data_IF_415742655509
#
_entry.id   IF_415742655509
#
_cell.length_a   1.000
_cell.length_b   1.000
_cell.length_c   1.000
_cell.angle_alpha   90.00
_cell.angle_beta   90.00
_cell.angle_gamma   90.00
#
_symmetry.space_group_name_H-M   'P 1'
#
loop_
_entity.id
_entity.type
_entity.pdbx_description
1 polymer ?
#
# COMPACT_ATOMS: atom_id res chain seq x y z
N UNK A 1 -8.15 -22.09 19.09
CA UNK A 1 -9.18 -21.43 18.88
C UNK A 1 -8.59 -20.86 16.79
N UNK A 2 -9.29 -21.70 15.47
CA UNK A 2 -8.96 -21.02 14.31
C UNK A 2 -9.52 -19.97 13.99
N UNK A 3 -9.24 -18.65 14.23
CA UNK A 3 -9.52 -17.55 13.43
C UNK A 3 -10.45 -17.95 12.13
N UNK A 4 -11.49 -16.95 11.90
CA UNK A 4 -12.68 -17.04 11.10
C UNK A 4 -11.64 -16.83 9.58
N UNK A 5 -11.94 -17.14 8.53
CA UNK A 5 -11.08 -17.21 7.35
C UNK A 5 -12.49 -16.13 6.61
N UNK A 6 -11.97 -14.61 6.08
CA UNK A 6 -12.25 -13.45 5.40
C UNK A 6 -11.95 -13.72 4.19
N UNK A 7 -10.65 -14.58 4.06
CA UNK A 7 -10.32 -14.33 2.67
C UNK A 7 -11.03 -15.95 1.78
N UNK A 8 -11.39 -15.67 0.26
CA UNK A 8 -11.86 -16.81 -0.14
C UNK A 8 -10.70 -16.59 -1.29
N UNK A 9 -9.65 -17.81 -1.78
CA UNK A 9 -9.24 -17.81 -3.06
C UNK A 9 -9.78 -18.17 -3.86
N UNK A 10 -10.20 -17.55 -5.13
CA UNK A 10 -11.00 -17.69 -6.02
C UNK A 10 -10.02 -18.68 -7.36
N UNK A 11 -8.96 -18.21 -7.54
CA UNK A 11 -8.15 -18.71 -8.60
C UNK A 11 -6.73 -18.76 -8.45
N UNK A 12 -5.92 -19.96 -9.20
CA UNK A 12 -4.06 -19.07 -9.43
C UNK A 12 -3.87 -19.55 -10.64
N UNK A 13 -2.79 -18.87 -11.42
CA UNK A 13 -2.02 -18.89 -12.48
C UNK A 13 -0.60 -18.80 -12.04
N UNK A 14 0.15 -20.29 -12.31
CA UNK A 14 1.36 -19.69 -10.89
C UNK A 14 1.06 -19.76 -10.11
N UNK A 15 2.38 -19.04 -9.45
CA UNK A 15 2.04 -18.43 -8.17
C UNK A 15 1.19 -17.14 -7.95
N UNK A 16 0.86 -16.74 -8.87
CA UNK A 16 0.03 -15.15 -9.46
C UNK A 16 -1.61 -15.88 -8.32
N UNK A 17 -1.93 -15.28 -7.48
CA UNK A 17 -3.71 -15.45 -7.12
C UNK A 17 -4.66 -14.54 -7.27
N UNK A 18 -5.54 -14.93 -7.13
CA UNK A 18 -7.09 -13.64 -7.21
C UNK A 18 -7.68 -14.58 -6.30
N UNK A 19 -8.78 -13.56 -5.18
CA UNK A 19 -9.31 -13.91 -4.32
C UNK A 19 -10.23 -12.25 -4.14
N UNK A 20 -11.30 -12.97 -2.90
CA UNK A 20 -11.89 -11.38 -2.44
C UNK A 20 -11.75 -11.86 -1.05
N UNK A 21 -11.85 -10.48 -0.13
CA UNK A 21 -11.59 -10.88 0.91
C UNK A 21 -12.91 -9.95 1.75
N UNK A 22 -13.90 -10.53 2.79
CA UNK A 22 -14.77 -9.90 2.94
C UNK A 22 -14.32 -8.78 4.12
N UNK A 23 -14.48 -7.65 4.45
CA UNK A 23 -14.87 -6.74 5.46
C UNK A 23 -16.00 -5.99 5.72
N UNK A 24 -16.32 -5.49 7.40
CA UNK A 24 -17.61 -5.13 7.35
C UNK A 24 -18.23 -3.84 6.49
N UNK A 25 -17.11 -2.75 5.69
CA UNK A 25 -17.60 -2.29 4.96
C UNK A 25 -17.93 -2.20 3.35
N UNK A 26 -17.38 -3.78 3.28
CA UNK A 26 -17.54 -4.35 1.81
C UNK A 26 -15.98 -5.51 1.62
N UNK A 27 -16.38 -5.95 0.25
CA UNK A 27 -15.61 -7.18 -0.20
C UNK A 27 -14.47 -6.32 -0.76
N UNK A 28 -13.13 -6.61 -1.07
CA UNK A 28 -11.98 -6.59 -1.39
C UNK A 28 -11.24 -7.23 -2.15
N UNK A 29 -11.77 -7.28 -3.46
CA UNK A 29 -11.45 -8.03 -4.79
C UNK A 29 -9.41 -8.02 -5.19
N UNK A 30 -9.08 -9.01 -4.88
CA UNK A 30 -7.24 -9.66 -4.96
C UNK A 30 -6.97 -9.66 -5.91
N UNK A 31 -5.67 -9.66 -6.79
CA UNK A 31 -4.70 -8.67 -6.10
C UNK A 31 -5.46 -7.06 -5.99
N UNK A 32 -5.02 -6.14 -5.10
CA UNK A 32 -5.69 -5.10 -4.74
C UNK A 32 -4.44 -4.21 -4.30
N UNK A 33 -4.99 -2.92 -5.01
CA UNK A 33 -3.95 -1.73 -4.60
C UNK A 33 -4.48 -0.73 -3.67
N UNK A 34 -3.73 -0.58 -2.74
CA UNK A 34 -4.84 0.83 -1.69
C UNK A 34 -4.12 1.84 -1.83
N UNK A 35 -4.89 2.85 -2.52
CA UNK A 35 -4.65 4.26 -2.72
C UNK A 35 -4.35 5.04 -0.95
N UNK A 36 -3.41 5.80 -0.64
CA UNK A 36 -2.73 6.58 0.53
C UNK A 36 -3.50 7.69 0.87
N UNK A 37 -4.36 7.66 1.65
CA UNK A 37 -4.89 8.57 2.52
C UNK A 37 -4.45 9.04 3.88
N UNK A 38 -3.51 9.59 3.90
CA UNK A 38 -2.36 9.77 5.26
C UNK A 38 -3.22 10.36 6.22
N UNK A 39 -3.86 11.38 5.58
CA UNK A 39 -4.67 12.07 6.89
C UNK A 39 -6.10 12.36 6.66
N UNK A 40 -6.48 10.77 6.29
CA UNK A 40 -7.56 10.84 6.22
C UNK A 40 -8.40 11.36 4.83
N UNK A 41 -7.17 12.11 3.75
CA UNK A 41 -7.52 12.35 2.49
C UNK A 41 -6.57 11.98 1.47
N UNK A 42 -7.10 11.51 0.41
CA UNK A 42 -6.45 11.58 -0.92
C UNK A 42 -5.94 12.64 -1.26
N UNK A 43 -4.72 12.92 -1.45
CA UNK A 43 -3.95 14.59 -1.69
C UNK A 43 -4.00 14.98 -3.13
N UNK A 44 -5.05 15.88 -3.46
CA UNK A 44 -5.84 16.76 -4.40
C UNK A 44 -6.77 15.85 -5.67
N UNK A 45 -7.79 14.95 -4.43
CA UNK A 45 -8.91 14.29 -4.74
C UNK A 45 -9.70 13.77 -4.47
N UNK A 46 -11.22 13.67 -4.44
CA UNK A 46 -11.74 13.29 -4.22
C UNK A 46 -12.23 11.92 -3.89
N UNK A 47 -12.93 11.93 -2.90
CA UNK A 47 -13.49 9.72 -2.83
C UNK A 47 -14.07 9.24 -3.75
N UNK A 48 -14.97 10.28 -4.55
CA UNK A 48 -15.65 9.92 -5.61
C UNK A 48 -14.78 9.14 -6.60
N UNK A 49 -13.87 10.40 -6.83
CA UNK A 49 -12.75 9.88 -8.29
C UNK A 49 -11.89 8.74 -7.78
N UNK A 50 -11.50 8.90 -6.43
CA UNK A 50 -10.89 6.89 -6.20
C UNK A 50 -11.98 5.95 -6.17
N UNK A 51 -13.12 5.96 -5.79
CA UNK A 51 -14.06 4.59 -6.08
C UNK A 51 -14.03 4.83 -7.54
N UNK A 52 -14.60 5.49 -8.27
CA UNK A 52 -14.79 5.33 -9.83
C UNK A 52 -13.91 4.90 -10.85
N UNK A 53 -12.44 5.20 -10.01
CA UNK A 53 -11.44 4.65 -10.38
C UNK A 53 -11.19 2.99 -10.16
N UNK A 54 -11.85 2.49 -9.45
CA UNK A 54 -12.04 0.90 -9.26
C UNK A 54 -11.53 0.56 -7.84
N UNK A 55 -11.10 1.48 -6.94
CA UNK A 55 -10.15 1.21 -5.74
C UNK A 55 -11.60 0.36 -4.79
N UNK A 56 -11.47 -0.74 -4.15
CA UNK A 56 -12.57 -0.96 -3.78
C UNK A 56 -11.86 -0.85 -2.04
N UNK A 57 -10.51 -0.94 -1.59
CA UNK A 57 -10.27 0.12 -0.37
C UNK A 57 -9.22 0.41 -0.12
N UNK A 58 -8.90 1.46 0.46
CA UNK A 58 -7.69 2.55 0.86
C UNK A 58 -7.12 2.73 2.12
N UNK A 59 -5.68 2.81 2.24
CA UNK A 59 -5.26 3.07 3.63
C UNK A 59 -5.02 4.26 4.18
N UNK A 60 -5.06 4.51 5.45
CA UNK A 60 -5.16 5.69 6.57
C UNK A 60 -3.76 5.20 7.42
N UNK A 61 -3.26 6.45 7.37
CA UNK A 61 -1.70 6.42 8.43
C UNK A 61 -2.10 6.72 9.89
N UNK A 62 -2.00 5.51 10.62
CA UNK A 62 -2.44 5.77 11.93
C UNK A 62 -1.65 6.68 12.90
N UNK A 63 -0.49 7.26 12.50
CA UNK A 63 0.40 7.99 13.27
C UNK A 63 -0.09 9.38 13.18
N UNK A 64 -0.32 9.23 12.02
CA UNK A 64 -0.87 11.08 11.44
C UNK A 64 -2.12 11.13 11.72
N UNK A 65 -3.36 10.50 11.89
CA UNK A 65 -4.47 10.71 12.54
C UNK A 65 -4.60 10.29 13.77
N UNK A 66 -3.88 9.98 14.76
CA UNK A 66 -3.66 9.64 16.12
C UNK A 66 -3.64 11.03 16.79
N UNK A 67 -2.28 11.77 15.84
CA UNK A 67 -1.91 13.21 16.36
C UNK A 67 -2.93 14.11 15.85
N UNK A 68 -3.28 13.96 14.87
CA UNK A 68 -4.16 15.17 14.20
C UNK A 68 -5.45 14.63 13.32
N UNK A 69 -6.42 14.31 13.35
CA UNK A 69 -7.30 15.21 14.98
C UNK A 69 -7.87 14.17 15.91
N UNK A 70 -6.66 13.52 15.98
CA UNK A 70 -6.98 12.54 16.95
C UNK A 70 -7.99 11.19 17.27
N UNK A 71 -7.73 10.37 17.56
CA UNK A 71 -8.48 8.97 17.12
C UNK A 71 -9.75 8.90 18.03
N UNK A 72 -9.98 9.61 19.25
CA UNK A 72 -10.67 9.25 19.78
C UNK A 72 -11.97 10.64 19.41
N UNK A 73 -11.73 11.58 18.67
CA UNK A 73 -12.41 12.50 18.12
C UNK A 73 -13.51 11.83 17.05
N UNK A 74 -12.29 11.17 16.03
CA UNK A 74 -12.72 10.51 15.06
C UNK A 74 -13.93 9.35 15.66
N UNK A 75 -13.74 8.84 16.31
CA UNK A 75 -14.35 7.53 16.99
C UNK A 75 -16.03 8.36 17.52
N UNK A 76 -15.47 9.53 17.97
CA UNK A 76 -16.66 10.25 18.64
C UNK A 76 -17.96 10.59 17.30
N UNK A 77 -17.61 11.51 16.03
CA UNK A 77 -17.59 10.92 14.88
C UNK A 77 -17.92 10.13 13.76
N UNK A 78 -17.83 8.99 14.54
CA UNK A 78 -18.46 7.52 14.17
C UNK A 78 -17.14 7.13 13.47
N UNK A 79 -15.89 7.23 13.25
CA UNK A 79 -15.26 6.48 12.88
C UNK A 79 -14.75 7.11 11.35
N UNK A 80 -13.32 6.15 10.70
CA UNK A 80 -12.75 7.45 9.96
C UNK A 80 -13.64 7.39 8.37
N UNK A 81 -14.51 5.74 8.04
CA UNK A 81 -15.12 6.23 6.78
C UNK A 81 -16.34 6.97 6.74
N UNK A 82 -16.88 7.40 8.44
CA UNK A 82 -17.74 8.05 8.09
C UNK A 82 -17.31 9.39 8.40
N UNK A 83 -16.43 10.24 9.17
CA UNK A 83 -15.05 11.07 8.92
C UNK A 83 -14.91 11.40 8.04
N UNK A 84 -14.26 10.94 7.06
CA UNK A 84 -14.54 10.79 5.52
C UNK A 84 -14.69 10.69 4.44
N UNK A 85 -16.27 10.02 4.67
CA UNK A 85 -17.19 10.33 3.39
C UNK A 85 -17.00 8.94 2.64
N UNK A 86 -15.63 8.15 3.04
CA UNK A 86 -15.35 7.14 2.20
C UNK A 86 -16.26 6.09 1.65
N UNK A 87 -16.70 5.37 2.85
CA UNK A 87 -17.51 4.22 3.22
C UNK A 87 -17.54 3.16 2.61
N UNK A 88 -16.15 3.22 1.88
CA UNK A 88 -15.69 1.60 2.08
C UNK A 88 -14.76 1.00 2.75
N UNK A 89 -14.36 -0.14 2.61
CA UNK A 89 -12.67 -0.67 3.32
C UNK A 89 -11.86 0.02 3.77
N UNK A 90 -11.52 -0.03 4.81
CA UNK A 90 -9.90 1.05 5.41
C UNK A 90 -9.03 -0.12 5.98
N UNK A 91 -7.75 -0.33 5.80
CA UNK A 91 -6.66 -0.74 6.28
C UNK A 91 -6.22 0.36 6.94
N UNK A 92 -5.57 0.64 8.18
CA UNK A 92 -4.73 1.35 8.62
C UNK A 92 -3.40 0.61 8.96
N UNK A 93 -2.24 1.45 9.00
CA UNK A 93 -1.14 1.05 9.39
C UNK A 93 -0.55 0.95 10.90
N UNK A 94 0.27 0.54 11.39
CA UNK A 94 0.74 0.45 12.89
C UNK A 94 0.96 1.68 13.48
N UNK A 95 1.20 2.85 12.38
CA UNK A 95 1.80 4.34 13.05
C UNK A 95 3.57 4.08 13.17
N UNK A 96 4.13 2.59 13.46
CA UNK A 96 5.90 2.21 13.67
C UNK A 96 6.76 2.66 13.05
N UNK A 97 6.28 2.73 11.29
CA UNK A 97 7.44 3.00 10.41
C UNK A 97 7.32 4.65 10.07
N UNK A 98 6.62 5.35 10.74
CA UNK A 98 6.16 6.77 10.38
C UNK A 98 6.81 7.22 11.80
N UNK A 99 6.71 6.64 13.20
CA UNK A 99 7.86 7.22 14.08
C UNK A 99 9.29 6.69 13.96
N UNK A 100 9.52 5.62 13.41
CA UNK A 100 10.80 5.29 12.86
C UNK A 100 11.22 6.81 11.81
N UNK A 101 10.51 6.89 10.92
CA UNK A 101 11.07 7.53 9.39
C UNK A 101 11.04 8.88 10.04
N UNK A 102 9.91 9.21 10.77
CA UNK A 102 9.56 11.26 11.05
C UNK A 102 10.61 11.54 12.23
N UNK A 103 10.52 10.65 13.13
CA UNK A 103 10.76 11.22 14.48
C UNK A 103 12.58 11.18 15.17
N UNK A 104 12.89 12.34 15.31
CA UNK A 104 15.01 12.33 14.95
C UNK A 104 14.57 11.66 16.74
N UNK A 105 14.39 12.29 17.61
CA UNK A 105 14.34 11.84 18.95
C UNK A 105 12.73 10.83 19.42
N UNK A 106 13.62 9.31 18.94
CA UNK A 106 12.45 8.72 19.69
C UNK A 106 13.77 7.64 20.69
N UNK A 107 12.89 6.84 21.44
CA UNK A 107 13.94 5.92 22.40
C UNK A 107 12.24 4.69 22.31
N UNK A 108 13.57 3.22 21.90
CA UNK A 108 12.87 2.15 21.92
C UNK A 108 12.71 1.27 22.70
N UNK A 109 11.64 0.74 23.35
CA UNK A 109 11.90 -0.19 24.21
C UNK A 109 11.12 -1.12 24.27
N UNK A 110 11.13 -2.68 25.25
CA UNK A 110 10.08 -3.85 24.76
C UNK A 110 9.18 -3.39 25.22
N UNK A 111 9.26 -2.37 26.01
CA UNK A 111 7.76 -2.37 26.27
C UNK A 111 6.50 -1.34 24.91
N UNK A 112 7.20 -0.43 24.48
CA UNK A 112 7.00 0.73 23.52
C UNK A 112 7.92 1.46 23.00
N UNK A 113 7.56 2.42 21.73
CA UNK A 113 8.45 3.79 21.36
C UNK A 113 7.53 4.96 21.83
N UNK A 114 8.71 5.64 22.31
CA UNK A 114 8.34 6.84 22.40
C UNK A 114 9.06 7.81 21.38
N UNK A 115 8.23 8.84 21.73
CA UNK A 115 8.68 9.85 20.62
C UNK A 115 8.06 11.04 20.73
N UNK A 116 8.73 12.25 19.96
CA UNK A 116 7.82 13.49 20.55
C UNK A 116 7.02 13.73 19.15
N UNK A 117 6.04 14.50 19.05
CA UNK A 117 4.74 15.12 18.19
C UNK A 117 5.60 16.12 17.72
N UNK A 118 5.64 16.17 15.66
CA UNK A 118 5.99 17.03 14.97
C UNK A 118 4.93 18.05 14.86
N UNK A 119 3.78 18.22 15.35
CA UNK A 119 2.51 18.94 15.34
C UNK A 119 3.01 19.85 16.68
N UNK A 120 2.99 19.29 17.53
CA UNK A 120 3.34 20.15 19.05
C UNK A 120 4.28 20.15 19.83
N UNK A 121 5.15 18.95 19.34
CA UNK A 121 6.16 18.56 20.27
C UNK A 121 6.27 17.78 21.72
N UNK A 122 4.71 17.64 22.08
CA UNK A 122 4.18 16.61 23.14
C UNK A 122 5.06 14.86 22.83
N UNK A 123 5.34 14.59 24.05
CA UNK A 123 6.13 13.39 24.16
C UNK A 123 4.61 12.09 24.37
N UNK A 124 4.91 11.62 23.16
CA UNK A 124 3.84 10.57 23.35
C UNK A 124 4.95 8.94 22.94
N UNK A 125 3.86 8.04 24.07
CA UNK A 125 4.16 6.82 23.57
C UNK A 125 3.43 6.08 22.90
N UNK A 126 3.70 5.10 21.93
CA UNK A 126 3.13 3.49 21.18
C UNK A 126 3.16 2.81 21.40
N UNK A 127 2.62 2.18 22.53
CA UNK A 127 2.77 0.42 22.74
C UNK A 127 1.61 -0.07 21.68
N UNK A 128 2.50 -1.63 21.84
CA UNK A 128 1.57 -2.37 20.52
C UNK A 128 -0.18 -2.10 20.86
N UNK A 129 -0.51 -2.49 22.61
CA UNK A 129 -1.72 -2.00 22.74
C UNK A 129 -2.22 -0.98 22.19
N UNK A 130 -1.84 0.11 22.36
CA UNK A 130 -1.89 1.78 22.10
C UNK A 130 -2.52 2.17 20.50
N UNK A 131 -1.32 0.67 19.88
CA UNK A 131 -1.69 0.82 18.10
C UNK A 131 -2.92 0.65 18.00
N UNK A 132 -2.91 -1.10 18.68
CA UNK A 132 -4.41 -1.51 17.92
C UNK A 132 -5.91 -0.68 18.52
N UNK A 133 -5.39 0.10 19.80
CA UNK A 133 -6.87 0.61 20.88
C UNK A 133 -7.00 1.93 19.45
N UNK A 134 -5.89 2.48 19.21
CA UNK A 134 -5.84 3.41 17.79
C UNK A 134 -6.90 3.10 16.72
N UNK A 135 -6.15 2.04 16.01
CA UNK A 135 -6.93 1.73 15.03
C UNK A 135 -8.33 1.38 15.27
N UNK A 136 -8.66 0.57 16.34
CA UNK A 136 -10.45 0.27 16.89
C UNK A 136 -10.63 1.14 16.75
N UNK A 137 -10.29 3.18 16.99
CA UNK A 137 -11.09 4.01 17.07
C UNK A 137 -10.82 4.65 16.38
N UNK A 138 -10.32 4.72 15.15
CA UNK A 138 -10.57 4.61 13.94
C UNK A 138 -11.41 4.11 12.89
N UNK A 139 -11.84 2.63 13.36
CA UNK A 139 -13.00 2.04 12.95
C UNK A 139 -12.34 1.25 11.63
N UNK A 140 -10.50 1.12 11.80
CA UNK A 140 -9.90 -0.08 10.56
C UNK A 140 -10.39 -1.19 10.34
N UNK A 141 -11.06 -1.26 9.07
CA UNK A 141 -11.75 -2.75 8.53
C UNK A 141 -10.45 -3.81 9.11
N UNK A 142 -9.14 -3.37 8.79
CA UNK A 142 -7.65 -4.12 8.95
C UNK A 142 -6.89 -3.34 9.26
N UNK A 143 -6.50 -3.88 11.30
CA UNK A 143 -5.39 -3.70 11.87
C UNK A 143 -3.74 -4.12 11.17
N UNK A 144 -2.85 -3.32 11.75
CA UNK A 144 -1.78 -3.86 11.71
C UNK A 144 -1.25 -3.93 13.03
N UNK A 145 -0.46 -5.13 13.56
CA UNK A 145 0.16 -5.28 14.32
C UNK A 145 1.96 -4.09 14.79
N UNK A 146 1.99 -3.42 15.61
CA UNK A 146 2.95 -2.67 15.80
C UNK A 146 4.30 -3.62 15.84
N UNK A 147 5.19 -2.98 15.10
CA UNK A 147 6.13 -3.43 14.65
C UNK A 147 7.75 -2.80 14.51
N UNK A 148 9.26 -3.13 14.43
CA UNK A 148 9.97 -2.39 14.09
C UNK A 148 10.50 -2.61 12.50
N UNK A 149 10.47 -1.39 11.90
CA UNK A 149 11.06 -1.83 10.95
C UNK A 149 12.48 -1.18 10.54
N UNK A 150 13.65 -1.89 10.53
CA UNK A 150 14.82 -1.03 10.03
C UNK A 150 15.46 -0.45 8.66
N UNK A 151 16.04 0.32 8.53
CA UNK A 151 16.28 1.20 7.55
C UNK A 151 17.28 -0.14 6.84
N UNK A 152 17.35 -0.30 6.06
CA UNK A 152 18.44 -1.26 4.67
C UNK A 152 19.50 0.21 4.30
N UNK A 153 20.68 0.09 4.20
CA UNK A 153 21.49 -1.16 5.14
C UNK A 153 22.07 -1.53 6.13
N UNK A 154 21.83 -2.05 7.01
CA UNK A 154 21.86 -2.54 8.85
C UNK A 154 22.49 -3.39 8.94
N UNK A 155 23.35 -3.98 10.08
CA UNK A 155 24.25 -5.03 10.56
C UNK A 155 23.04 -6.00 10.91
N UNK A 156 23.23 -7.44 10.79
CA UNK A 156 22.72 -8.36 10.60
C UNK A 156 21.94 -8.90 11.92
N UNK A 157 22.92 -8.46 13.41
CA UNK A 157 22.33 -8.29 14.73
C UNK A 157 21.36 -7.51 15.33
N UNK A 158 21.23 -5.94 14.32
CA UNK A 158 20.44 -4.94 14.38
C UNK A 158 19.02 -5.65 13.88
N UNK A 159 18.78 -6.42 12.48
CA UNK A 159 17.24 -6.81 11.91
C UNK A 159 16.96 -7.66 12.44
N UNK A 160 17.92 -8.45 13.12
CA UNK A 160 17.39 -9.74 14.07
C UNK A 160 17.00 -9.50 15.40
N UNK A 161 17.46 -8.91 15.92
CA UNK A 161 17.13 -7.81 17.47
C UNK A 161 15.95 -7.11 17.15
N UNK A 162 15.57 -6.42 16.22
CA UNK A 162 14.01 -5.72 15.26
C UNK A 162 13.09 -6.66 15.33
N UNK A 163 13.60 -7.75 14.06
CA UNK A 163 12.54 -9.09 14.28
C UNK A 163 12.49 -9.30 15.53
N UNK A 164 13.08 -9.90 16.71
CA UNK A 164 12.55 -10.89 17.02
C UNK A 164 11.87 -10.00 18.14
N UNK A 165 11.81 -8.68 18.42
CA UNK A 165 11.29 -7.79 19.19
C UNK A 165 9.32 -7.16 18.70
N UNK A 166 9.83 -7.36 17.39
CA UNK A 166 8.51 -7.10 16.60
C UNK A 166 7.50 -8.92 16.65
N UNK A 167 7.69 -9.82 17.00
CA UNK A 167 7.25 -11.03 17.23
C UNK A 167 6.72 -10.74 18.64
N UNK A 168 7.60 -10.41 19.11
CA UNK A 168 6.80 -10.33 20.90
C UNK A 168 5.92 -9.12 21.06
N UNK A 169 5.93 -8.02 19.99
CA UNK A 169 4.59 -7.26 19.87
C UNK A 169 3.61 -7.63 18.92
N UNK A 170 3.77 -8.62 18.18
CA UNK A 170 2.91 -9.31 17.20
C UNK A 170 1.96 -10.29 18.21
N UNK A 171 2.39 -10.74 19.36
CA UNK A 171 2.03 -11.20 20.52
C UNK A 171 0.85 -10.22 21.28
N UNK A 172 1.21 -9.25 21.78
CA UNK A 172 0.67 -7.90 22.70
C UNK A 172 -0.06 -8.00 21.48
N UNK A 173 -0.19 -7.05 20.20
CA UNK A 173 -1.13 -6.69 19.35
C UNK A 173 -2.14 -7.63 19.13
N UNK A 174 -1.82 -9.13 18.84
CA UNK A 174 -3.06 -10.21 18.72
C UNK A 174 -4.21 -9.92 20.23
N UNK A 175 -3.33 -10.08 21.17
CA UNK A 175 -4.45 -10.01 22.68
C UNK A 175 -5.13 -8.58 22.92
N UNK A 176 -4.56 -7.54 22.17
CA UNK A 176 -5.44 -6.84 22.60
C UNK A 176 -5.73 -6.36 21.69
N UNK A 177 -6.27 -7.05 20.52
CA UNK A 177 -7.59 -7.21 19.34
C UNK A 177 -8.27 -7.91 19.59
N UNK A 178 -7.99 -9.57 20.76
CA UNK A 178 -9.43 -9.91 21.08
C UNK A 178 -10.52 -9.67 21.18
N UNK A 179 -10.72 -8.19 21.71
CA UNK A 179 -11.97 -7.70 22.08
C UNK A 179 -12.52 -6.94 20.57
N UNK A 180 -11.98 -6.86 19.57
CA UNK A 180 -12.59 -6.45 18.25
C UNK A 180 -14.04 -7.28 17.95
N UNK A 181 -14.49 -6.26 17.27
CA UNK A 181 -15.85 -6.81 16.62
C UNK A 181 -15.31 -7.46 15.98
N UNK A 182 -16.56 -8.65 15.47
CA UNK A 182 -16.54 -9.77 14.47
C UNK A 182 -16.35 -9.38 13.36
N UNK A 183 -15.91 -9.71 12.58
CA UNK A 183 -15.91 -9.21 10.84
C UNK A 183 -14.34 -7.94 10.73
N UNK A 184 -13.54 -7.45 11.66
CA UNK A 184 -12.76 -7.11 11.66
C UNK A 184 -11.79 -7.67 11.42
N UNK A 185 -10.48 -7.31 10.93
CA UNK A 185 -9.37 -7.88 10.75
C UNK A 185 -7.93 -7.59 11.28
N UNK A 186 -7.25 -8.40 11.93
CA UNK A 186 -5.48 -8.01 12.06
C UNK A 186 -4.47 -8.86 11.26
N UNK A 187 -3.57 -8.02 10.45
CA UNK A 187 -2.35 -8.80 10.11
C UNK A 187 -1.48 -8.37 10.70
N UNK A 188 -0.53 -9.71 10.76
CA UNK A 188 1.09 -9.78 10.77
C UNK A 188 1.80 -9.45 10.14
N UNK A 189 2.93 -8.55 10.65
CA UNK A 189 3.85 -8.22 9.32
C UNK A 189 5.39 -8.72 9.95
N UNK A 190 5.70 -9.58 8.68
CA UNK A 190 7.07 -10.21 8.79
C UNK A 190 8.17 -9.21 9.02
N UNK A 191 9.36 -9.19 9.44
CA UNK A 191 10.21 -8.42 9.68
C UNK A 191 11.65 -9.62 9.29
N UNK A 192 12.70 -9.03 9.09
CA UNK A 192 13.55 -10.01 8.70
C UNK A 192 14.62 -9.18 7.82
N UNK A 193 14.27 -8.33 7.32
CA UNK A 193 15.66 -7.02 6.22
C UNK A 193 15.81 -7.78 4.70
N UNK A 194 17.46 -8.00 4.71
CA UNK A 194 17.60 -8.63 3.39
C UNK A 194 18.10 -9.63 3.75
N UNK A 195 17.62 -10.54 5.23
CA UNK A 195 18.56 -11.79 5.63
C UNK A 195 16.73 -13.01 5.46
N UNK A 196 17.31 -13.84 4.12
CA UNK A 196 16.56 -14.71 4.49
C UNK A 196 15.69 -15.56 5.61
N UNK A 197 16.99 -16.23 6.15
CA UNK A 197 16.84 -16.63 7.61
C UNK A 197 16.16 -16.21 8.59
N UNK A 198 15.97 -14.82 8.63
CA UNK A 198 15.44 -14.04 9.57
C UNK A 198 13.67 -14.04 9.59
N UNK A 199 13.51 -13.38 7.90
CA UNK A 199 12.52 -13.65 7.31
C UNK A 199 11.69 -15.20 7.47
N UNK A 200 12.49 -16.40 7.51
CA UNK A 200 11.94 -17.28 7.62
C UNK A 200 11.42 -17.89 9.48
N UNK A 201 12.30 -17.14 10.28
CA UNK A 201 11.69 -17.36 11.59
C UNK A 201 10.60 -16.66 11.71
N UNK A 202 10.78 -14.75 11.38
CA UNK A 202 9.35 -14.00 11.57
C UNK A 202 8.11 -14.92 11.02
N UNK A 203 7.51 -15.37 9.58
CA UNK A 203 6.82 -16.15 9.01
C UNK A 203 6.72 -17.38 9.90
N UNK A 204 7.33 -17.85 10.58
CA UNK A 204 6.83 -18.96 11.39
C UNK A 204 5.78 -18.72 12.24
N UNK A 205 7.37 -17.76 13.08
CA UNK A 205 6.63 -16.81 14.65
C UNK A 205 5.31 -16.54 14.15
N UNK A 206 5.15 -15.55 13.35
CA UNK A 206 3.82 -15.32 12.74
C UNK A 206 2.46 -15.90 12.72
N UNK A 207 2.80 -17.23 11.89
CA UNK A 207 1.40 -18.22 12.00
C UNK A 207 1.62 -19.01 12.86
N UNK A 208 2.50 -19.32 13.65
CA UNK A 208 2.36 -20.28 14.79
C UNK A 208 1.27 -18.93 15.80
N UNK A 209 1.64 -17.59 16.26
CA UNK A 209 0.62 -16.75 16.86
C UNK A 209 -0.60 -16.86 16.23
N UNK A 210 -0.45 -16.57 14.55
CA UNK A 210 -1.96 -17.14 13.28
C UNK A 210 -2.67 -15.85 13.68
N UNK A 211 -2.64 -14.87 12.71
CA UNK A 211 -3.64 -13.59 11.80
C UNK A 211 -4.37 -13.89 10.63
N UNK A 212 -5.54 -13.22 11.06
CA UNK A 212 -6.12 -13.04 9.81
C UNK A 212 -5.60 -13.11 8.33
N UNK A 213 -4.48 -11.98 8.30
CA UNK A 213 -3.85 -11.94 6.71
C UNK A 213 -2.14 -11.74 7.70
N UNK A 214 -1.21 -11.54 6.14
CA UNK A 214 0.04 -11.52 7.00
C UNK A 214 0.36 -10.27 5.70
N UNK A 215 1.43 -9.70 6.23
CA UNK A 215 2.17 -8.91 5.34
C UNK A 215 3.48 -9.29 5.55
N UNK A 216 4.20 -8.51 4.42
CA UNK A 216 5.90 -8.33 3.99
C UNK A 216 6.01 -6.94 4.47
N UNK A 217 6.71 -6.81 5.61
CA UNK A 217 7.47 -5.31 5.68
C UNK A 217 8.71 -4.88 5.58
N UNK A 218 9.55 -4.55 5.59
CA UNK A 218 10.68 -4.27 6.12
C UNK A 218 11.50 -4.42 4.77
N UNK A 219 10.71 -4.22 3.47
CA UNK A 219 10.83 -3.83 2.10
C UNK A 219 11.09 -2.22 1.37
N UNK A 220 11.42 -2.37 0.83
CA UNK A 220 11.36 -0.56 -0.21
C UNK A 220 12.07 0.45 0.83
N UNK A 221 12.98 0.19 1.61
CA UNK A 221 13.71 0.76 2.82
C UNK A 221 15.37 0.93 2.65
N UNK A 222 15.07 0.81 1.33
CA UNK A 222 16.91 1.31 0.73
C UNK A 222 17.43 0.35 -0.06
N UNK A 223 16.93 -1.01 -0.26
CA UNK A 223 17.39 -2.14 -0.85
C UNK A 223 17.22 -1.93 -2.25
N UNK A 224 17.85 -2.50 -3.44
CA UNK A 224 17.54 -2.20 -5.01
C UNK A 224 16.62 -3.30 -5.27
N UNK A 225 15.93 -3.24 -6.05
CA UNK A 225 14.97 -3.96 -6.41
C UNK A 225 14.99 -5.14 -6.61
N UNK A 226 15.82 -6.01 -6.74
CA UNK A 226 16.39 -7.46 -6.76
C UNK A 226 16.42 -8.08 -5.80
N UNK A 227 16.97 -7.54 -4.45
CA UNK A 227 17.11 -8.14 -3.03
C UNK A 227 15.49 -8.04 -2.89
N UNK A 228 14.68 -7.03 -3.17
CA UNK A 228 13.34 -7.00 -2.35
C UNK A 228 12.82 -8.27 -3.15
N UNK A 229 12.75 -8.34 -4.78
CA UNK A 229 11.86 -9.47 -5.50
C UNK A 229 12.34 -10.74 -4.72
N UNK A 230 14.04 -10.95 -4.42
CA UNK A 230 13.98 -12.38 -4.16
C UNK A 230 13.75 -12.41 -2.53
N UNK A 231 13.77 -11.85 -1.64
CA UNK A 231 13.28 -11.73 -0.28
C UNK A 231 11.61 -11.66 -0.21
N UNK A 232 10.73 -11.42 -1.50
CA UNK A 232 9.27 -11.88 -1.60
C UNK A 232 9.41 -13.05 -2.30
N UNK A 233 10.18 -13.84 -3.02
CA UNK A 233 10.13 -14.99 -3.61
C UNK A 233 10.61 -16.11 -2.49
N UNK A 234 11.83 -15.69 -1.23
CA UNK A 234 11.75 -16.56 -0.38
C UNK A 234 10.39 -16.62 1.01
N UNK A 235 10.05 -15.64 1.35
CA UNK A 235 9.12 -14.94 2.16
C UNK A 235 7.70 -15.32 1.65
N UNK A 236 7.23 -14.93 0.42
CA UNK A 236 5.63 -15.24 0.18
C UNK A 236 5.08 -16.75 0.13
N UNK A 237 5.70 -17.79 -0.15
CA UNK A 237 5.79 -19.45 0.01
C UNK A 237 5.59 -19.99 1.47
N UNK A 238 6.00 -19.04 2.42
CA UNK A 238 6.46 -19.71 4.02
C UNK A 238 4.60 -19.25 4.62
N UNK A 239 3.99 -18.19 3.86
CA UNK A 239 2.70 -17.64 4.38
C UNK A 239 1.41 -18.30 3.86
N UNK A 240 0.35 -18.49 4.76
CA UNK A 240 -0.89 -19.40 4.88
C UNK A 240 -1.29 -19.50 3.56
N UNK A 241 -1.56 -20.38 2.82
CA UNK A 241 -2.51 -20.58 1.30
C UNK A 241 -3.59 -19.83 1.44
N UNK A 242 -4.09 -19.92 2.62
CA UNK A 242 -5.42 -19.63 3.03
C UNK A 242 -6.09 -18.16 3.39
N UNK A 243 -4.81 -17.71 3.52
CA UNK A 243 -4.80 -15.97 3.95
C UNK A 243 -4.32 -15.15 3.63
N UNK A 244 -4.51 -13.66 3.34
CA UNK A 244 -4.25 -12.89 1.95
C UNK A 244 -2.65 -12.20 2.24
N UNK A 245 -1.51 -12.11 1.40
CA UNK A 245 -0.33 -11.74 1.41
C UNK A 245 -0.38 -9.88 1.29
N UNK A 246 0.04 -9.09 2.12
CA UNK A 246 0.05 -8.05 1.85
C UNK A 246 1.53 -7.63 2.07
N UNK A 247 2.20 -7.12 0.84
CA UNK A 247 3.49 -6.28 0.31
C UNK A 247 3.34 -4.72 0.81
N UNK A 248 3.83 -4.38 2.06
CA UNK A 248 3.51 -3.01 2.09
C UNK A 248 4.38 -1.62 1.89
N UNK A 249 4.06 -0.67 1.10
CA UNK A 249 4.90 0.22 0.61
C UNK A 249 5.47 0.25 -0.58
N UNK A 250 4.82 -0.92 -1.68
CA UNK A 250 5.38 -1.03 -2.66
C UNK A 250 4.24 -0.74 -4.05
N UNK A 251 4.64 -0.32 -4.84
CA UNK A 251 5.48 0.22 -5.45
C UNK A 251 5.03 0.79 -7.00
N UNK A 252 6.33 0.80 -7.86
CA UNK A 252 5.70 1.07 -9.50
C UNK A 252 4.71 0.25 -9.38
N UNK A 253 4.39 0.49 -10.73
CA UNK A 253 3.38 -0.94 -11.44
C UNK A 253 4.51 -2.05 -11.69
N UNK A 254 5.65 -1.89 -12.26
CA UNK A 254 6.22 -2.92 -12.20
C UNK A 254 6.89 -3.59 -10.65
N UNK A 255 6.97 -3.28 -10.01
CA UNK A 255 6.85 -4.13 -8.57
C UNK A 255 6.34 -4.57 -8.59
N UNK A 256 4.65 -4.27 -8.68
CA UNK A 256 3.30 -4.71 -8.28
C UNK A 256 3.03 -6.25 -9.10
N UNK A 257 3.80 -5.73 -10.27
CA UNK A 257 3.24 -7.00 -11.36
C UNK A 257 3.99 -7.90 -11.16
N UNK A 258 5.85 -7.86 -10.64
CA UNK A 258 6.44 -8.74 -10.40
C UNK A 258 6.14 -9.35 -8.90
N UNK A 259 5.61 -8.44 -8.17
CA UNK A 259 5.04 -8.95 -6.48
C UNK A 259 4.01 -9.79 -6.25
N UNK A 260 2.70 -9.64 -7.40
CA UNK A 260 1.76 -10.68 -7.95
C UNK A 260 2.54 -12.05 -8.65
N UNK A 261 3.20 -11.73 -9.70
CA UNK A 261 4.11 -13.04 -9.93
C UNK A 261 4.13 -14.24 -8.89
N UNK A 262 4.93 -13.32 -8.23
CA UNK A 262 5.19 -14.29 -6.56
C UNK A 262 4.31 -14.34 -5.29
N UNK A 263 2.90 -13.81 -5.81
CA UNK A 263 1.91 -14.46 -4.85
C UNK A 263 1.38 -13.24 -3.90
N UNK A 264 1.54 -12.04 -4.19
CA UNK A 264 1.04 -11.10 -3.18
C UNK A 264 -0.40 -10.74 -4.02
N UNK A 265 -0.74 -10.69 -2.73
CA UNK A 265 -2.48 -10.22 -3.46
C UNK A 265 -2.77 -8.56 -2.79
N UNK A 266 -2.26 -7.88 -1.95
CA UNK A 266 -2.29 -6.38 -1.48
C UNK A 266 -1.66 -5.66 -1.37
N UNK A 267 -1.33 -4.63 -2.08
CA UNK A 267 -0.16 -3.45 -2.34
C UNK A 267 -1.11 -1.95 -1.48
N UNK A 268 -0.07 -1.26 -0.62
CA UNK A 268 0.02 0.20 -0.97
C UNK A 268 1.00 0.88 -1.27
N UNK A 269 0.79 2.39 -1.69
CA UNK A 269 2.27 2.87 -2.17
C UNK A 269 1.14 4.42 -2.39
N UNK A 270 2.02 5.79 -2.11
CA UNK A 270 2.07 6.84 -2.12
C UNK A 270 2.54 7.41 -3.22
N UNK A 271 2.97 6.44 -4.07
CA UNK A 271 3.83 6.73 -5.92
C UNK A 271 2.79 7.92 -6.62
N UNK A 272 1.72 6.97 -6.78
CA UNK A 272 0.42 7.40 -7.87
C UNK A 272 0.40 9.06 -7.79
N UNK A 273 -0.10 9.28 -6.54
CA UNK A 273 -0.58 10.70 -6.11
C UNK A 273 1.18 11.60 -5.96
N UNK A 274 1.79 11.16 -5.37
CA UNK A 274 3.13 11.90 -5.09
C UNK A 274 3.97 12.17 -6.38
N UNK A 275 3.76 11.56 -7.42
CA UNK A 275 4.43 11.22 -8.67
C UNK A 275 3.61 12.22 -9.49
N UNK A 276 2.15 12.15 -9.56
CA UNK A 276 1.39 13.10 -10.35
C UNK A 276 1.58 14.52 -9.70
N UNK A 277 1.74 14.42 -8.59
CA UNK A 277 2.12 15.79 -7.91
C UNK A 277 3.42 16.72 -8.18
N UNK A 278 4.55 15.79 -8.69
CA UNK A 278 5.35 15.86 -9.44
C UNK A 278 5.70 15.78 -11.00
N UNK A 279 4.71 16.02 -11.61
CA UNK A 279 4.41 15.88 -13.17
C UNK A 279 4.85 14.75 -13.88
N UNK A 280 4.57 13.67 -13.33
CA UNK A 280 4.86 11.97 -13.69
C UNK A 280 3.02 11.54 -14.04
N UNK A 281 3.36 10.69 -15.24
CA UNK A 281 2.11 10.08 -15.14
C UNK A 281 2.76 8.10 -15.44
N UNK A 282 1.70 8.01 -14.87
CA UNK A 282 1.90 5.96 -15.59
C UNK A 282 0.60 6.34 -16.69
N UNK A 283 1.33 5.17 -17.87
CA UNK A 283 0.47 4.73 -18.74
C UNK A 283 0.76 3.24 -19.42
N UNK A 284 0.32 2.31 -20.24
CA UNK A 284 0.18 1.49 -20.75
C UNK A 284 2.14 1.61 -21.35
N UNK A 285 2.28 2.19 -22.05
CA UNK A 285 3.72 3.01 -22.18
C UNK A 285 4.96 3.30 -21.09
N UNK A 286 4.38 2.86 -19.92
CA UNK A 286 5.29 3.50 -18.74
C UNK A 286 5.14 4.60 -17.91
N UNK A 287 5.95 5.18 -17.65
CA UNK A 287 6.34 6.53 -17.04
C UNK A 287 6.52 7.75 -17.79
N UNK A 288 5.29 8.91 -17.82
CA UNK A 288 5.51 9.93 -19.02
C UNK A 288 6.00 11.32 -17.70
N UNK A 289 6.99 11.94 -17.97
CA UNK A 289 7.77 13.34 -17.61
C UNK A 289 6.43 14.31 -18.11
N UNK A 290 5.86 14.79 -17.89
CA UNK A 290 5.05 15.88 -18.38
C UNK A 290 5.84 17.21 -17.96
N UNK A 291 7.37 17.66 -17.48
CA UNK A 291 8.27 18.34 -17.19
C UNK A 291 8.95 18.68 -18.43
N UNK A 292 9.11 17.25 -19.51
CA UNK A 292 10.01 17.47 -20.27
C UNK A 292 9.56 18.58 -21.70
N UNK A 293 10.44 19.20 -22.19
CA UNK A 293 9.88 20.07 -23.16
C UNK A 293 9.21 19.54 -24.66
N UNK A 294 9.75 18.25 -24.65
CA UNK A 294 8.82 17.31 -25.92
C UNK A 294 7.20 17.35 -25.87
N UNK A 295 7.15 18.08 -24.37
CA UNK A 295 5.38 17.77 -24.54
C UNK A 295 4.41 18.98 -24.82
N UNK A 296 5.39 20.10 -25.20
CA UNK A 296 5.23 21.65 -25.04
C UNK A 296 4.04 21.98 -26.50
N UNK A 297 4.20 21.68 -27.42
CA UNK A 297 3.01 21.46 -28.37
C UNK A 297 2.48 20.41 -28.88
N UNK A 298 2.62 19.12 -28.08
CA UNK A 298 1.42 17.81 -28.18
C UNK A 298 0.61 17.75 -27.65
N UNK A 299 -0.37 17.73 -28.77
CA UNK A 299 -2.01 18.07 -28.73
C UNK A 299 -2.40 16.67 -28.14
N UNK A 300 -1.38 15.50 -28.25
CA UNK A 300 -1.89 13.78 -27.97
C UNK A 300 -2.60 14.03 -26.48
N UNK A 301 -3.43 13.28 -26.07
CA UNK A 301 -3.61 12.45 -25.12
C UNK A 301 -2.49 11.40 -24.63
N UNK A 302 -2.29 11.17 -22.65
CA UNK A 302 -1.71 10.52 -22.48
C UNK A 302 -1.88 9.13 -23.49
N UNK A 303 -3.21 8.49 -23.20
CA UNK A 303 -3.46 7.38 -23.82
C UNK A 303 -4.51 7.31 -24.30
N UNK A 304 -4.72 7.50 -25.99
CA UNK A 304 -6.06 7.41 -26.59
C UNK A 304 -7.20 6.44 -26.13
N UNK A 305 -6.64 4.74 -26.06
CA UNK A 305 -7.67 3.84 -25.83
C UNK A 305 -7.76 4.08 -24.52
N UNK A 306 -7.39 4.92 -23.33
CA UNK A 306 -7.77 4.73 -21.85
C UNK A 306 -9.45 4.82 -21.78
N UNK A 307 -9.69 3.66 -20.83
CA UNK A 307 -11.32 4.40 -20.28
C UNK A 307 -11.71 5.72 -19.86
N UNK A 308 -10.68 5.95 -18.82
CA UNK A 308 -10.47 7.18 -18.00
C UNK A 308 -10.44 8.72 -18.89
N UNK A 309 -11.57 9.25 -18.76
CA UNK A 309 -11.65 10.80 -19.10
C UNK A 309 -10.17 11.35 -19.21
N UNK A 310 -9.35 11.57 -18.39
CA UNK A 310 -8.61 12.76 -17.90
C UNK A 310 -7.58 12.26 -18.72
N UNK A 311 -7.74 11.20 -18.67
CA UNK A 311 -6.22 10.23 -19.24
C UNK A 311 -6.47 10.35 -21.14
N UNK A 312 -7.82 10.35 -22.19
CA UNK A 312 -8.01 10.28 -23.15
C UNK A 312 -8.06 11.82 -23.13
N UNK A 313 -8.67 12.41 -22.69
CA UNK A 313 -9.14 13.83 -23.09
C UNK A 313 -8.22 14.94 -22.75
N UNK A 314 -7.15 14.65 -21.80
CA UNK A 314 -6.60 15.98 -21.93
C UNK A 314 -5.16 15.98 -22.46
N UNK A 315 -4.68 16.96 -23.34
CA UNK A 315 -3.82 16.92 -24.04
C UNK A 315 -2.77 17.02 -23.43
N UNK A 316 -1.35 16.21 -23.69
CA UNK A 316 -0.06 16.20 -23.03
C UNK A 316 0.74 17.95 -22.74
N UNK A 317 0.61 18.88 -24.39
CA UNK A 317 0.41 19.89 -24.27
C UNK A 317 -0.23 21.28 -22.90
N UNK A 318 -1.47 20.57 -22.59
CA UNK A 318 -2.04 21.30 -21.48
C UNK A 318 -1.55 20.90 -20.29
N UNK A 319 -1.46 19.05 -20.03
CA UNK A 319 -0.88 18.74 -18.90
C UNK A 319 0.88 19.42 -18.69
N UNK A 320 1.56 19.88 -19.81
CA UNK A 320 2.50 20.08 -19.45
C UNK A 320 2.87 21.35 -19.26
N UNK A 321 1.83 22.34 -19.62
CA UNK A 321 1.75 23.95 -19.08
C UNK A 321 1.30 23.93 -17.68
N UNK A 322 0.19 23.06 -17.19
CA UNK A 322 -0.51 22.97 -15.87
C UNK A 322 0.80 22.57 -14.96
N UNK A 323 1.86 21.72 -15.12
CA UNK A 323 2.89 21.27 -14.43
C UNK A 323 3.92 22.28 -13.93
N UNK A 324 4.14 22.68 -15.34
CA UNK A 324 5.23 23.86 -15.36
C UNK A 324 4.67 25.18 -14.96
N UNK A 325 3.72 25.66 -14.95
CA UNK A 325 3.15 26.95 -14.30
C UNK A 325 2.58 26.48 -12.60
N UNK A 326 2.42 25.13 -11.67
CA UNK A 326 2.61 24.88 -10.48
C UNK A 326 1.22 24.58 -10.16
N UNK A 327 0.21 24.81 -11.48
CA UNK A 327 -1.15 24.69 -11.42
C UNK A 327 -1.69 23.80 -10.76
N UNK A 328 -2.92 23.47 -9.61
CA UNK A 328 -3.54 23.02 -8.49
C UNK A 328 -4.06 21.70 -9.63
N UNK A 329 -4.69 22.16 -10.42
CA UNK A 329 -5.25 21.30 -11.64
C UNK A 329 -4.04 20.15 -12.12
N UNK A 330 -2.81 20.46 -12.36
CA UNK A 330 -2.05 19.94 -12.72
C UNK A 330 -1.80 18.57 -11.93
N UNK A 331 -1.49 18.52 -10.31
CA UNK A 331 -1.24 17.45 -9.96
C UNK A 331 -2.58 17.03 -9.78
N UNK A 332 -3.92 17.81 -9.86
CA UNK A 332 -4.78 16.61 -9.70
C UNK A 332 -5.08 15.89 -10.22
N UNK A 333 -5.10 16.48 -11.91
CA UNK A 333 -5.36 15.23 -13.20
C UNK A 333 -4.61 13.90 -12.81
N UNK A 334 -3.20 14.57 -12.94
CA UNK A 334 -1.98 13.47 -12.82
C UNK A 334 -1.86 12.52 -11.68
N UNK A 335 -2.65 12.88 -10.50
CA UNK A 335 -2.94 11.63 -9.23
C UNK A 335 -3.86 11.12 -9.81
N UNK A 336 -4.72 11.55 -10.63
CA UNK A 336 -6.10 11.05 -10.53
C UNK A 336 -5.99 9.79 -11.66
N UNK A 337 -5.71 10.36 -12.60
CA UNK A 337 -5.02 9.51 -13.92
C UNK A 337 -3.92 8.45 -13.67
N UNK A 338 -2.74 8.27 -12.38
CA UNK A 338 -2.19 7.62 -11.78
C UNK A 338 -3.09 6.59 -11.12
N UNK A 339 -3.84 7.22 -9.97
CA UNK A 339 -5.03 5.61 -9.85
C UNK A 339 -5.92 5.13 -10.57
N UNK A 340 -5.91 5.81 -11.15
CA UNK A 340 -6.88 4.94 -12.61
C UNK A 340 -6.27 3.98 -13.29
N UNK A 341 -4.91 4.12 -13.67
CA UNK A 341 -4.19 3.34 -14.35
C UNK A 341 -3.68 2.27 -13.24
N UNK A 342 -3.59 2.70 -11.79
CA UNK A 342 -2.88 1.33 -10.95
C UNK A 342 -4.41 0.19 -10.79
N UNK A 343 -6.00 0.95 -10.37
CA UNK A 343 -6.42 0.29 -10.55
C UNK A 343 -7.12 -0.67 -11.45
N UNK A 344 -6.84 -0.26 -13.04
CA UNK A 344 -7.09 -0.66 -14.36
C UNK A 344 -6.03 -1.43 -14.23
N UNK A 345 -5.01 -1.66 -13.90
CA UNK A 345 -3.66 -2.71 -13.83
C UNK A 345 -3.99 -4.20 -12.82
N UNK A 346 -4.86 -3.61 -11.45
CA UNK A 346 -4.91 -4.38 -10.49
C UNK A 346 -6.66 -5.01 -11.29
N UNK A 347 -7.15 -4.56 -12.39
CA UNK A 347 -8.33 -5.54 -12.61
C UNK A 347 -8.05 -6.23 -13.64
N UNK A 348 -7.09 -5.82 -14.65
CA UNK A 348 -6.31 -6.78 -15.58
C UNK A 348 -5.29 -7.80 -15.47
N UNK A 349 -5.07 -7.52 -14.17
CA UNK A 349 -4.01 -8.66 -13.64
C UNK A 349 -5.14 -9.70 -12.97
N UNK A 350 -6.17 -9.31 -12.57
CA UNK A 350 -7.09 -10.04 -11.71
C UNK A 350 -8.15 -10.66 -13.42
N UNK A 351 -8.11 -10.47 -14.11
CA UNK A 351 -9.21 -10.82 -15.42
C UNK A 351 -7.86 -11.65 -15.81
N UNK A 352 -6.36 -11.84 -16.15
CA UNK A 352 -5.35 -12.53 -16.64
C UNK A 352 -5.94 -13.89 -15.53
N UNK A 353 -5.42 -13.39 -14.29
CA UNK A 353 -5.17 -14.98 -13.45
C UNK A 353 -6.57 -15.90 -13.61
N UNK A 354 -7.48 -15.09 -13.77
CA UNK A 354 -8.78 -15.56 -13.56
C UNK A 354 -9.35 -16.89 -15.04
N UNK A 355 -8.20 -16.28 -16.19
CA UNK A 355 -8.47 -16.65 -17.00
C UNK A 355 -6.94 -17.76 -17.66
N UNK A 356 -6.27 -17.66 -16.77
CA UNK A 356 -4.89 -18.77 -17.00
C UNK A 356 -4.01 -18.31 -17.84
N UNK A 357 -4.14 -16.57 -17.93
CA UNK A 357 -3.30 -15.90 -19.14
C UNK A 357 -2.55 -15.13 -18.22
N UNK A 358 -2.15 -14.98 -17.15
CA UNK A 358 -0.98 -14.16 -16.08
C UNK A 358 -0.16 -14.24 -16.76
N UNK A 359 1.03 -15.25 -17.29
CA UNK A 359 1.98 -14.99 -17.99
C UNK A 359 1.96 -14.51 -19.29
N UNK A 360 1.03 -14.57 -20.19
CA UNK A 360 0.93 -13.46 -21.46
C UNK A 360 0.81 -12.15 -21.11
N UNK A 361 -0.24 -11.58 -19.89
CA UNK A 361 -0.61 -10.59 -19.83
C UNK A 361 1.33 -9.84 -19.07
N UNK A 362 1.52 -10.44 -18.07
CA UNK A 362 3.30 -10.26 -17.77
C UNK A 362 3.85 -9.66 -18.73
N UNK A 363 4.26 -10.51 -19.77
CA UNK A 363 5.01 -10.33 -20.68
C UNK A 363 4.33 -9.18 -21.88
N UNK A 364 3.30 -9.28 -22.15
CA UNK A 364 3.02 -8.15 -23.08
C UNK A 364 2.70 -6.69 -22.08
N UNK A 365 2.81 -6.97 -21.19
CA UNK A 365 2.53 -5.57 -20.37
C UNK A 365 3.84 -4.75 -19.96
N UNK A 366 5.21 -5.69 -19.54
CA UNK A 366 6.67 -5.51 -19.54
C UNK A 366 6.98 -5.26 -20.88
N UNK A 367 6.60 -5.46 -22.05
CA UNK A 367 6.99 -5.12 -22.92
C UNK A 367 6.30 -3.61 -23.89
N UNK A 368 5.26 -3.29 -23.26
CA UNK A 368 4.57 -2.35 -23.65
C UNK A 368 5.30 -0.72 -22.97
N UNK A 369 5.85 -1.47 -21.28
CA UNK A 369 6.66 -0.21 -20.69
C UNK A 369 7.57 -0.40 -21.55
N UNK A 370 8.45 -1.24 -21.86
CA UNK A 370 10.01 -0.89 -22.23
C UNK A 370 9.53 -0.49 -23.74
N UNK A 371 8.58 -0.24 -24.45
CA UNK A 371 8.92 0.28 -26.20
C UNK A 371 8.45 1.78 -25.69
N UNK A 372 8.03 2.11 -24.04
CA UNK A 372 7.88 3.04 -24.19
C UNK A 372 7.08 4.39 -24.52
N UNK A 373 6.94 5.46 -24.78
CA UNK A 373 5.92 6.09 -25.52
C UNK A 373 6.39 6.48 -26.81
N UNK A 374 5.06 6.46 -27.11
CA UNK A 374 5.23 7.14 -29.36
C UNK A 374 5.88 8.21 -29.21
N UNK A 375 7.07 8.11 -30.11
CA UNK A 375 7.22 9.58 -30.85
C UNK A 375 6.20 10.10 -31.41
N UNK A 376 6.24 11.84 -31.33
CA UNK A 376 5.22 12.67 -32.14
C UNK A 376 5.61 12.07 -33.54
N UNK A 377 4.14 11.92 -33.79
CA UNK A 377 4.27 11.98 -35.74
C UNK A 377 4.95 13.39 -36.08
N UNK A 378 6.02 12.99 -37.08
CA UNK A 378 6.54 14.56 -37.73
C UNK A 378 5.51 14.69 -38.23
N UNK A 379 4.93 16.19 -38.53
CA UNK A 379 4.02 16.92 -39.28
C UNK A 379 4.38 17.23 -40.68
#
# INVERSE_FOLDING_TARGET
MTLPNHFELLGTDGTARTGRLATPHGVVRTPAFMPVGTAGAMKGLYWREVRDAGADIVLGNTYHLMLRPGAERIAALGGLQRFTGWGGPMLTDSGGFQVMSLSELRKLTEHAVTFRSHIDGDRIELSPERSIEVQRLLGSDIAMQLDECVRLPAERADIERAMQLSLRWAERSKRAFETAPAGYMLFGIVQGGDVPELRKVSARGLSDIGFHGYAIGGLAVGEPQTVMLAMIEETAPLLPADRPRYLMGVGTPDDLLEAVKRGIDMFDCVLPTRNGRHGVAFTRFGAINLRNARHIDDPRPLDEESAWPSTRETSRAYLHHLVRSGETLGAMLLSEINIAYYQRLMCDIRDAIAQGRFTEFYEATRQGWARGDIAPRAS
#
